data_IF_572491919905
#
_entry.id   IF_572491919905
#
_cell.length_a   1.000
_cell.length_b   1.000
_cell.length_c   1.000
_cell.angle_alpha   90.00
_cell.angle_beta   90.00
_cell.angle_gamma   90.00
#
_symmetry.space_group_name_H-M   'P 1'
#
loop_
_entity.id
_entity.type
_entity.pdbx_description
1 polymer ?
#
# COMPACT_ATOMS: atom_id res chain seq x y z
N UNK A 1 -15.08 -7.65 -25.07
CA UNK A 1 -16.35 -6.88 -24.48
C UNK A 1 -15.92 -5.74 -23.49
N UNK A 2 -15.72 -5.15 -23.75
CA UNK A 2 -14.91 -3.85 -22.57
C UNK A 2 -15.56 -4.29 -21.39
N UNK A 3 -14.92 -3.89 -19.91
CA UNK A 3 -15.73 -4.19 -18.89
C UNK A 3 -16.34 -2.65 -18.66
N UNK A 4 -17.53 -2.98 -18.22
CA UNK A 4 -18.64 -1.79 -17.92
C UNK A 4 -17.53 -1.14 -16.84
N UNK A 5 -17.07 0.03 -17.46
CA UNK A 5 -16.79 1.49 -16.54
C UNK A 5 -17.77 1.36 -15.84
N UNK A 6 -18.51 2.05 -14.53
CA UNK A 6 -19.68 2.37 -13.59
C UNK A 6 -18.52 3.23 -13.09
N UNK A 7 -18.26 4.72 -13.35
CA UNK A 7 -18.34 5.58 -12.02
C UNK A 7 -19.65 6.32 -11.54
N UNK A 8 -19.60 5.87 -10.22
CA UNK A 8 -20.40 7.66 -9.55
C UNK A 8 -19.68 8.29 -8.88
N UNK A 9 -19.63 9.30 -9.61
CA UNK A 9 -19.23 10.39 -8.68
C UNK A 9 -20.42 10.90 -7.76
N UNK A 10 -20.25 10.46 -6.26
CA UNK A 10 -21.27 11.33 -5.42
C UNK A 10 -20.89 12.58 -4.81
N UNK A 11 -21.45 13.74 -4.97
CA UNK A 11 -20.57 14.81 -4.37
C UNK A 11 -21.44 15.06 -3.05
N UNK A 12 -20.73 15.21 -1.94
CA UNK A 12 -21.12 15.37 -0.68
C UNK A 12 -20.81 17.08 -0.27
N UNK A 13 -21.92 17.73 -0.41
CA UNK A 13 -21.99 18.92 -0.48
C UNK A 13 -21.43 19.82 1.18
N UNK A 14 -21.36 18.84 1.59
CA UNK A 14 -21.17 19.61 3.32
C UNK A 14 -19.21 19.58 3.51
N UNK A 15 -18.78 18.63 3.06
CA UNK A 15 -17.00 19.07 2.87
C UNK A 15 -16.85 18.35 0.98
N UNK A 16 -15.80 19.22 0.35
CA UNK A 16 -15.25 18.83 -0.63
C UNK A 16 -14.54 17.64 -1.00
N UNK A 17 -15.04 16.63 -0.88
CA UNK A 17 -14.51 15.17 -0.57
C UNK A 17 -14.67 14.39 -1.83
N UNK A 18 -14.39 14.46 -2.90
CA UNK A 18 -14.50 13.66 -4.02
C UNK A 18 -14.29 12.32 -3.85
N UNK A 19 -15.62 11.57 -3.79
CA UNK A 19 -15.51 9.98 -3.62
C UNK A 19 -16.07 9.40 -5.20
N UNK A 20 -14.69 8.52 -5.00
CA UNK A 20 -15.24 7.72 -6.58
C UNK A 20 -14.98 6.27 -6.18
N UNK A 21 -15.96 5.47 -7.09
CA UNK A 21 -16.47 4.31 -6.94
C UNK A 21 -16.19 3.22 -8.08
N UNK A 22 -14.82 2.34 -7.97
CA UNK A 22 -14.69 1.81 -9.28
C UNK A 22 -15.28 0.15 -8.69
N UNK A 23 -16.35 -0.41 -9.83
CA UNK A 23 -16.34 -1.75 -9.97
C UNK A 23 -16.23 -2.58 -11.23
N UNK A 24 -15.43 -3.82 -10.90
CA UNK A 24 -14.94 -5.03 -11.58
C UNK A 24 -13.53 -4.94 -11.45
N UNK A 25 -12.94 -5.70 -12.68
CA UNK A 25 -11.88 -6.21 -12.64
C UNK A 25 -10.78 -5.26 -13.24
N UNK A 26 -10.03 -4.75 -12.26
CA UNK A 26 -9.34 -3.92 -13.01
C UNK A 26 -7.52 -4.03 -13.03
N UNK A 27 -7.14 -5.26 -13.24
CA UNK A 27 -6.09 -5.70 -13.57
C UNK A 27 -5.18 -4.88 -14.15
N UNK A 28 -5.70 -4.74 -15.53
CA UNK A 28 -4.98 -3.96 -16.01
C UNK A 28 -4.60 -3.02 -16.01
N UNK A 29 -5.47 -2.14 -14.99
CA UNK A 29 -4.91 -0.26 -14.66
C UNK A 29 -4.25 -0.55 -13.18
N UNK A 30 -3.19 0.30 -13.96
CA UNK A 30 -2.24 0.70 -13.07
C UNK A 30 -2.45 2.33 -13.05
N UNK A 31 -1.71 2.92 -11.88
CA UNK A 31 -1.24 4.17 -11.04
C UNK A 31 -2.55 4.68 -10.70
N UNK A 32 -3.88 4.12 -10.56
CA UNK A 32 -5.31 4.97 -9.71
C UNK A 32 -4.76 4.91 -8.70
N UNK A 33 -5.04 6.58 -8.33
CA UNK A 33 -4.54 7.66 -7.15
C UNK A 33 -3.54 7.83 -6.86
N UNK A 34 -2.73 7.88 -7.92
CA UNK A 34 -0.98 8.20 -7.77
C UNK A 34 -1.30 9.80 -7.78
N UNK A 35 -0.25 10.50 -6.78
CA UNK A 35 -0.47 11.64 -6.33
C UNK A 35 -1.59 12.12 -5.83
N UNK A 36 -2.76 11.03 -4.83
CA UNK A 36 -4.13 11.39 -4.76
C UNK A 36 -3.78 12.65 -3.41
N UNK A 37 -4.94 13.45 -3.54
CA UNK A 37 -4.92 14.57 -3.03
C UNK A 37 -6.38 14.42 -2.51
N UNK A 38 -7.43 14.13 -1.50
CA UNK A 38 -8.33 14.90 -0.70
C UNK A 38 -9.19 14.06 -1.98
N UNK A 39 -9.04 13.04 -2.00
CA UNK A 39 -10.19 11.83 -2.69
C UNK A 39 -10.50 10.58 -2.11
N UNK A 40 -11.53 10.22 -2.09
CA UNK A 40 -11.88 8.79 -1.50
C UNK A 40 -12.33 7.81 -2.85
N UNK A 41 -11.08 6.84 -2.88
CA UNK A 41 -11.39 5.87 -3.85
C UNK A 41 -12.02 4.66 -3.21
N UNK A 42 -13.28 3.88 -3.70
CA UNK A 42 -13.35 2.79 -3.28
C UNK A 42 -13.32 1.75 -4.30
N UNK A 43 -12.44 0.72 -4.63
CA UNK A 43 -12.29 -0.03 -5.62
C UNK A 43 -12.86 -1.24 -4.96
N UNK A 44 -14.26 -2.09 -6.32
CA UNK A 44 -14.92 -3.17 -5.63
C UNK A 44 -14.00 -4.61 -6.57
N UNK A 45 -13.18 -4.87 -6.77
CA UNK A 45 -12.38 -5.50 -7.16
C UNK A 45 -10.79 -5.51 -7.37
N UNK A 46 -10.17 -6.76 -8.15
CA UNK A 46 -8.72 -6.16 -8.15
C UNK A 46 -8.05 -4.96 -8.96
N UNK A 47 -7.04 -5.06 -8.26
CA UNK A 47 -6.43 -3.95 -9.39
C UNK A 47 -4.79 -4.00 -9.61
N UNK A 48 -4.11 -3.57 -10.60
CA UNK A 48 -3.00 -3.39 -11.33
C UNK A 48 -2.19 -3.15 -10.24
N UNK A 49 -1.37 -2.10 -10.55
CA UNK A 49 0.17 -2.02 -10.20
C UNK A 49 0.00 0.03 -9.70
N UNK A 50 1.01 -0.26 -9.03
CA UNK A 50 1.56 1.19 -8.42
C UNK A 50 0.07 2.46 -7.68
N UNK A 51 -1.06 1.19 -6.95
CA UNK A 51 -2.06 2.42 -6.55
C UNK A 51 -1.60 2.76 -5.61
N UNK A 52 -2.02 4.23 -5.75
CA UNK A 52 -1.95 5.12 -4.42
C UNK A 52 -0.46 5.41 -3.94
N UNK A 53 0.34 5.23 -5.47
CA UNK A 53 1.96 5.54 -5.60
C UNK A 53 2.06 7.12 -5.34
N UNK A 54 2.53 7.32 -4.37
CA UNK A 54 2.79 9.07 -3.72
C UNK A 54 1.72 9.51 -3.43
N UNK A 55 0.84 9.08 -2.98
CA UNK A 55 -0.62 9.73 -2.63
C UNK A 55 -0.21 10.61 -1.38
N UNK A 56 -0.99 11.82 -0.98
CA UNK A 56 -0.98 12.65 -0.44
C UNK A 56 -1.73 13.12 0.81
N UNK A 57 -2.66 12.97 0.69
CA UNK A 57 -4.02 12.81 1.48
C UNK A 57 -5.33 12.06 1.15
N UNK A 58 -6.88 11.82 2.02
CA UNK A 58 -7.78 10.72 1.10
C UNK A 58 -7.60 9.33 1.58
N UNK A 59 -8.59 8.65 1.12
CA UNK A 59 -8.29 7.03 1.47
C UNK A 59 -8.49 6.62 -0.27
N UNK A 60 -7.83 4.99 0.16
CA UNK A 60 -8.19 4.28 -1.22
C UNK A 60 -8.26 2.71 -0.38
N UNK A 61 -9.56 2.62 -0.84
CA UNK A 61 -9.38 0.95 -0.46
C UNK A 61 -10.26 0.15 -1.46
N UNK A 62 -9.29 -0.94 -1.49
CA UNK A 62 -9.21 -1.54 -2.52
C UNK A 62 -9.88 -3.12 -2.11
N UNK A 63 -10.90 -3.44 -2.25
CA UNK A 63 -11.50 -4.98 -1.92
C UNK A 63 -10.93 -6.38 -2.32
N UNK A 64 -10.32 -5.92 -3.22
CA UNK A 64 -9.83 -7.41 -3.78
C UNK A 64 -8.41 -7.47 -3.42
N UNK A 65 -7.62 -8.03 -4.75
CA UNK A 65 -5.87 -7.95 -4.30
C UNK A 65 -5.03 -6.71 -5.06
N UNK A 66 -3.93 -6.44 -5.01
CA UNK A 66 -3.47 -4.89 -5.61
C UNK A 66 -2.18 -5.99 -6.04
N UNK A 67 -1.55 -4.93 -7.60
CA UNK A 67 -0.09 -5.74 -8.08
C UNK A 67 1.06 -5.15 -7.24
N UNK A 68 1.90 -4.92 -7.95
CA UNK A 68 3.29 -4.16 -7.36
C UNK A 68 2.83 -2.57 -6.96
N UNK A 69 4.18 -2.63 -6.10
CA UNK A 69 3.96 -0.71 -5.63
C UNK A 69 3.18 0.02 -5.30
N UNK A 70 2.63 -0.76 -4.66
CA UNK A 70 1.27 -0.04 -4.02
C UNK A 70 1.35 0.75 -2.86
N UNK A 71 1.04 2.26 -2.74
CA UNK A 71 1.60 3.14 -1.76
C UNK A 71 3.00 3.42 -2.09
N UNK A 72 3.55 2.99 -3.02
CA UNK A 72 4.99 3.34 -3.13
C UNK A 72 5.24 5.01 -2.91
N UNK A 73 6.05 5.15 -2.33
CA UNK A 73 6.20 7.04 -1.63
C UNK A 73 5.25 7.52 -1.61
N UNK A 74 4.19 6.71 -0.70
CA UNK A 74 3.32 7.58 -0.08
C UNK A 74 3.64 8.30 0.83
N UNK A 75 3.21 9.76 1.23
CA UNK A 75 3.66 10.78 2.21
C UNK A 75 2.38 10.95 2.90
N UNK A 76 0.82 10.76 2.50
CA UNK A 76 -0.17 10.82 3.61
C UNK A 76 -1.20 9.84 3.28
N UNK A 77 -2.36 9.65 3.44
CA UNK A 77 -3.61 9.42 3.72
C UNK A 77 -3.76 7.89 4.18
N UNK A 78 -4.70 7.08 3.95
CA UNK A 78 -5.02 5.80 4.23
C UNK A 78 -5.16 5.27 3.04
N UNK A 79 -4.51 4.22 2.93
CA UNK A 79 -4.64 2.92 1.82
C UNK A 79 -4.82 1.77 2.06
N UNK A 80 -6.10 0.88 2.20
CA UNK A 80 -6.08 -0.71 2.82
C UNK A 80 -6.41 -1.37 1.44
N UNK A 81 -5.99 -2.62 1.65
CA UNK A 81 -6.13 -3.78 0.63
C UNK A 81 -6.84 -4.69 1.19
N UNK A 82 -7.87 -5.31 0.86
CA UNK A 82 -8.63 -6.53 1.89
C UNK A 82 -7.79 -7.64 1.40
N UNK A 83 -7.59 -7.87 -0.06
CA UNK A 83 -6.51 -9.03 -0.21
C UNK A 83 -4.82 -9.37 -0.25
N UNK A 84 -4.34 -9.42 -1.44
CA UNK A 84 -2.91 -9.85 -1.30
C UNK A 84 -2.14 -8.28 -1.66
N UNK A 85 -1.08 -7.53 -1.93
CA UNK A 85 -0.16 -6.76 -2.30
C UNK A 85 1.09 -7.73 -3.02
N UNK A 86 1.73 -7.04 -4.12
CA UNK A 86 2.20 -7.57 -4.96
C UNK A 86 3.72 -7.01 -4.19
N UNK A 87 4.93 -7.05 -5.11
CA UNK A 87 6.47 -6.90 -4.27
C UNK A 87 6.50 -4.91 -4.51
N UNK A 88 7.63 -4.82 -3.12
CA UNK A 88 8.06 -3.29 -3.05
C UNK A 88 6.36 -2.65 -2.72
N UNK A 89 5.26 -2.74 -1.97
CA UNK A 89 4.06 -2.47 -1.16
C UNK A 89 5.13 -1.21 -0.65
N UNK A 90 4.32 0.24 -0.80
CA UNK A 90 5.39 1.40 0.61
C UNK A 90 6.58 1.29 0.12
N UNK A 91 7.15 0.98 -0.65
CA UNK A 91 8.69 0.77 -0.69
C UNK A 91 9.13 2.13 -1.89
N UNK A 92 10.58 2.54 -2.34
CA UNK A 92 10.82 2.91 -3.06
C UNK A 92 11.02 3.25 -4.17
N UNK A 93 10.49 3.96 -5.12
CA UNK A 93 10.58 3.90 -6.54
C UNK A 93 12.45 4.18 -7.53
N UNK A 94 12.14 3.18 -8.46
CA UNK A 94 14.14 3.10 -8.76
C UNK A 94 14.45 4.70 -9.28
N UNK A 95 15.87 4.65 -8.46
CA UNK A 95 16.21 6.38 -8.42
C UNK A 95 16.13 6.98 -7.40
N UNK A 96 14.64 6.32 -6.82
CA UNK A 96 14.76 7.07 -5.11
C UNK A 96 15.05 6.89 -3.84
N UNK A 97 15.65 7.89 -3.18
CA UNK A 97 16.63 7.58 -1.64
C UNK A 97 15.04 7.28 -1.06
N UNK A 98 14.10 7.46 -0.72
CA UNK A 98 12.98 6.71 0.21
C UNK A 98 11.77 6.69 -0.48
N UNK A 99 11.21 5.56 0.70
CA UNK A 99 10.20 4.97 0.54
C UNK A 99 9.20 5.49 0.85
N UNK A 100 8.00 4.94 1.58
CA UNK A 100 7.00 5.55 2.15
C UNK A 100 7.44 6.75 3.32
N UNK A 101 6.95 8.04 3.22
CA UNK A 101 7.31 8.91 4.06
C UNK A 101 6.56 9.37 5.41
N UNK A 102 5.38 8.93 5.27
CA UNK A 102 4.24 9.21 5.84
C UNK A 102 2.70 8.54 5.60
N UNK A 103 1.56 7.69 6.05
CA UNK A 103 0.30 7.78 5.76
C UNK A 103 0.21 6.51 6.33
N UNK A 104 -0.82 5.86 6.49
CA UNK A 104 -1.28 4.63 7.05
C UNK A 104 -1.39 3.34 5.80
N UNK A 105 -0.67 2.44 5.44
CA UNK A 105 -0.79 1.19 4.61
C UNK A 105 -1.25 -0.28 5.37
N UNK A 106 -2.30 -0.17 5.17
CA UNK A 106 -3.03 -1.42 5.60
C UNK A 106 -3.06 -2.83 4.70
N UNK A 107 -2.71 -3.89 4.71
CA UNK A 107 -2.96 -4.99 3.68
C UNK A 107 -3.70 -6.49 4.86
N UNK A 108 -4.57 -6.51 4.92
CA UNK A 108 -5.65 -8.18 5.18
C UNK A 108 -4.71 -9.35 4.69
N UNK A 109 -4.89 -9.01 3.42
CA UNK A 109 -4.31 -10.68 3.01
C UNK A 109 -2.02 -10.95 3.76
N UNK A 110 -1.57 -11.26 1.75
CA UNK A 110 -0.24 -11.10 1.99
C UNK A 110 0.66 -9.81 1.29
N UNK A 111 1.80 -9.94 1.49
CA UNK A 111 2.49 -8.77 0.60
C UNK A 111 3.70 -9.73 0.33
N UNK A 112 3.98 -9.10 -0.80
CA UNK A 112 5.70 -9.63 -1.89
C UNK A 112 6.56 -9.09 -0.94
N UNK A 113 7.82 -8.95 -1.80
CA UNK A 113 9.15 -8.92 -1.33
C UNK A 113 9.27 -8.04 -1.85
N UNK A 114 9.99 -7.07 -0.31
CA UNK A 114 10.44 -5.58 -0.32
C UNK A 114 9.49 -4.95 0.33
N UNK A 115 8.59 -5.29 1.00
CA UNK A 115 7.82 -4.53 1.94
C UNK A 115 8.09 -3.27 2.44
N UNK A 116 7.49 -2.29 2.16
CA UNK A 116 8.14 -0.80 2.93
C UNK A 116 9.52 -0.93 2.99
N UNK A 117 10.75 -1.12 1.73
CA UNK A 117 11.80 -0.96 1.45
C UNK A 117 12.29 0.56 1.83
N UNK A 118 13.34 0.94 2.64
CA UNK A 118 13.43 2.53 2.47
C UNK A 118 12.59 3.38 3.14
N UNK A 119 11.50 2.46 3.57
CA UNK A 119 10.46 3.52 4.54
C UNK A 119 11.33 4.49 5.28
N UNK A 120 10.81 5.89 5.64
CA UNK A 120 11.32 6.78 6.46
C UNK A 120 10.26 7.21 7.48
N UNK A 121 8.75 7.22 7.16
CA UNK A 121 7.56 7.36 8.12
C UNK A 121 6.58 7.23 7.77
N UNK A 122 5.65 6.65 8.95
CA UNK A 122 4.51 6.11 8.43
C UNK A 122 3.89 4.87 9.35
N UNK A 123 2.82 4.16 9.13
CA UNK A 123 2.40 3.23 9.57
C UNK A 123 2.20 1.94 8.53
N UNK A 124 2.45 0.94 8.52
CA UNK A 124 2.28 -0.05 7.41
C UNK A 124 2.46 -1.36 8.41
N UNK A 125 0.56 -2.05 7.98
CA UNK A 125 0.60 -3.50 8.55
C UNK A 125 0.25 -4.22 7.37
N UNK A 126 0.42 -5.99 8.21
CA UNK A 126 0.04 -6.81 6.67
C UNK A 126 -0.44 -7.83 8.10
N UNK A 127 -1.49 -7.98 7.86
CA UNK A 127 -2.82 -8.82 8.53
C UNK A 127 -1.96 -10.84 8.32
N UNK A 128 -1.40 -11.01 6.78
CA UNK A 128 -0.81 -12.29 6.58
C UNK A 128 0.70 -12.54 6.59
N UNK A 129 1.08 -13.18 5.44
CA UNK A 129 2.85 -13.30 5.50
C UNK A 129 3.42 -12.09 4.82
N UNK A 130 4.91 -11.60 4.72
CA UNK A 130 5.16 -11.12 4.07
C UNK A 130 6.93 -11.52 2.99
N UNK A 131 7.42 -11.68 2.42
CA UNK A 131 8.39 -11.86 1.58
C UNK A 131 9.71 -11.41 2.01
N UNK A 132 10.59 -11.85 1.30
CA UNK A 132 12.28 -11.32 1.70
C UNK A 132 12.07 -10.16 1.44
N UNK A 133 12.96 -9.42 2.08
CA UNK A 133 13.62 -7.98 2.21
C UNK A 133 12.58 -7.14 2.62
N UNK A 134 11.64 -7.88 3.45
CA UNK A 134 10.98 -6.54 4.49
C UNK A 134 11.22 -5.90 5.36
N UNK A 135 11.12 -4.68 5.02
CA UNK A 135 11.77 -3.51 5.54
C UNK A 135 13.36 -2.82 5.34
N UNK A 136 13.64 -3.44 4.51
CA UNK A 136 15.15 -3.75 4.00
C UNK A 136 15.57 -1.93 4.02
N UNK A 137 16.85 -1.86 4.43
CA UNK A 137 17.26 -0.34 4.24
C UNK A 137 16.44 0.91 5.01
N UNK A 138 15.55 0.02 6.22
CA UNK A 138 14.46 1.24 6.54
C UNK A 138 15.03 2.16 7.29
N UNK A 139 14.54 3.66 6.83
CA UNK A 139 15.21 4.45 7.90
C UNK A 139 14.58 5.12 9.21
N UNK A 140 13.15 4.55 9.19
CA UNK A 140 11.97 4.77 10.51
C UNK A 140 10.99 4.64 9.66
N UNK A 141 10.21 4.83 11.18
CA UNK A 141 8.39 4.25 11.02
C UNK A 141 8.12 2.71 11.52
N UNK A 142 6.99 2.51 11.60
CA UNK A 142 6.36 1.32 12.41
C UNK A 142 5.83 0.43 11.37
N UNK A 143 6.18 -1.04 11.37
CA UNK A 143 6.00 -1.83 10.75
C UNK A 143 5.24 -3.19 11.41
N UNK A 144 3.98 -3.61 11.31
CA UNK A 144 3.36 -4.81 11.84
C UNK A 144 2.94 -6.10 11.05
N UNK A 145 3.10 -7.19 11.50
CA UNK A 145 3.24 -8.40 10.50
C UNK A 145 2.22 -9.57 11.18
N UNK A 146 1.21 -10.01 10.69
CA UNK A 146 0.54 -10.64 11.83
C UNK A 146 1.02 -12.32 11.51
N UNK A 147 1.58 -12.57 10.29
CA UNK A 147 2.48 -13.59 9.71
C UNK A 147 3.59 -13.86 9.77
N UNK A 148 4.24 -14.42 9.17
CA UNK A 148 5.44 -14.87 8.84
C UNK A 148 6.39 -13.82 8.19
N UNK A 149 7.75 -13.45 8.30
CA UNK A 149 8.53 -12.87 7.14
C UNK A 149 9.58 -13.80 6.36
N UNK A 150 9.66 -13.64 5.37
CA UNK A 150 10.78 -13.82 4.43
C UNK A 150 12.50 -14.10 5.01
N UNK A 151 13.33 -14.06 4.17
CA UNK A 151 14.60 -13.82 4.12
C UNK A 151 14.90 -12.14 4.33
N UNK A 152 16.04 -12.12 5.54
CA UNK A 152 16.79 -10.86 5.18
C UNK A 152 15.75 -9.93 5.74
N UNK A 153 15.00 -9.87 6.74
CA UNK A 153 14.37 -8.53 6.89
C UNK A 153 14.58 -8.33 7.71
N UNK A 154 14.36 -6.51 7.62
CA UNK A 154 15.20 -5.65 8.34
C UNK A 154 17.13 -5.55 7.88
N UNK A 155 17.34 -5.72 6.81
CA UNK A 155 18.53 -5.89 6.27
C UNK A 155 19.21 -4.16 6.04
N UNK A 156 20.12 -3.89 6.55
CA UNK A 156 19.97 -2.32 6.51
C UNK A 156 19.46 -1.24 7.31
N UNK A 157 18.58 -2.18 8.15
CA UNK A 157 17.41 -0.79 8.73
C UNK A 157 17.95 -0.26 9.96
N UNK A 158 18.17 0.86 9.68
CA UNK A 158 18.81 2.31 10.86
C UNK A 158 17.45 2.41 11.98
N UNK A 159 16.19 2.60 11.98
CA UNK A 159 15.59 3.43 13.07
C UNK A 159 14.48 2.19 12.74
N UNK A 160 13.36 2.58 13.42
CA UNK A 160 12.05 2.20 13.87
C UNK A 160 11.44 0.64 14.27
N UNK A 161 10.22 0.58 14.11
CA UNK A 161 9.66 -0.41 15.02
C UNK A 161 9.35 -1.67 14.19
N UNK A 162 9.58 -2.68 14.14
CA UNK A 162 8.84 -4.18 13.65
C UNK A 162 8.01 -4.71 14.92
N UNK A 163 7.35 -5.04 14.74
CA UNK A 163 6.04 -5.76 15.68
C UNK A 163 5.72 -6.91 14.04
N UNK A 164 5.95 -8.19 15.33
CA UNK A 164 5.50 -9.53 15.03
C UNK A 164 4.46 -10.25 15.92
N UNK A 165 3.36 -10.26 15.70
CA UNK A 165 2.23 -11.10 16.16
C UNK A 165 2.32 -12.47 16.27
N UNK A 166 3.45 -13.36 15.15
CA UNK A 166 4.16 -14.76 15.75
C UNK A 166 5.66 -14.53 15.53
N UNK A 167 5.86 -15.78 16.18
CA UNK A 167 7.26 -15.78 16.59
C UNK A 167 7.70 -16.39 15.11
N UNK A 168 8.86 -15.27 15.11
CA UNK A 168 9.66 -15.48 13.38
C UNK A 168 11.49 -17.04 14.28
N UNK A 169 10.82 -17.67 13.09
CA UNK A 169 12.34 -18.00 12.92
C UNK A 169 13.47 -17.63 12.24
N UNK A 170 14.74 -17.42 12.40
CA UNK A 170 15.83 -16.99 12.14
C UNK A 170 16.63 -17.73 11.73
#
# INVERSE_FOLDING_TARGET
>A
FPPHFCSHEILDRRKSFKRIVFQGDLNEIDFLGFKSEDTHILINGHIGNYVGCMMQTGSITVKGSAGHFVGAMMSGGSLVVDGDVGNYAGANLTGEMEGMVGGFLLVKGNAGNNFCRRMRRGFASVSGDVGDFFVNDMIAGSAIVGGTAGKMWGYGMRRGTIIFAKHQVV
#
